data_IF_725577809015
#
_entry.id   IF_725577809015
#
_cell.length_a   1.000
_cell.length_b   1.000
_cell.length_c   1.000
_cell.angle_alpha   90.00
_cell.angle_beta   90.00
_cell.angle_gamma   90.00
#
_symmetry.space_group_name_H-M   'P 1'
#
loop_
_entity.id
_entity.type
_entity.pdbx_description
1 polymer ?
#
# COMPACT_ATOMS: atom_id res chain seq x y z
N UNK A 1 25.75 -23.82 6.94
CA UNK A 1 25.65 -22.46 6.75
C UNK A 1 25.35 -21.40 7.66
N UNK A 2 26.27 -20.29 7.96
CA UNK A 2 26.82 -19.92 9.59
C UNK A 2 24.91 -18.83 9.89
N UNK A 3 25.06 -18.06 11.29
CA UNK A 3 23.88 -17.52 11.63
C UNK A 3 24.02 -16.69 11.03
N UNK A 4 25.49 -15.83 10.92
CA UNK A 4 25.66 -14.37 10.54
C UNK A 4 25.26 -14.38 8.86
N UNK A 5 24.45 -15.78 8.04
CA UNK A 5 24.12 -15.34 6.70
C UNK A 5 22.65 -14.91 6.80
N UNK A 6 21.95 -15.37 8.01
CA UNK A 6 20.64 -15.81 8.18
C UNK A 6 19.99 -14.26 8.63
N UNK A 7 21.06 -13.57 9.79
CA UNK A 7 21.02 -12.13 10.43
C UNK A 7 21.24 -11.16 9.53
N UNK A 8 21.78 -11.22 8.91
CA UNK A 8 22.19 -10.21 7.92
C UNK A 8 20.94 -10.37 6.58
N UNK A 9 20.22 -11.47 6.26
CA UNK A 9 19.33 -11.62 5.05
C UNK A 9 18.12 -10.87 5.90
N UNK A 10 17.92 -11.17 6.51
CA UNK A 10 16.70 -10.52 7.93
C UNK A 10 16.53 -8.89 8.03
N UNK A 11 17.76 -8.36 8.32
CA UNK A 11 18.10 -7.29 8.09
C UNK A 11 17.87 -6.34 6.77
N UNK A 12 17.62 -7.07 5.66
CA UNK A 12 17.81 -6.73 4.50
C UNK A 12 16.22 -6.79 4.38
N UNK A 13 15.80 -7.76 4.27
CA UNK A 13 14.11 -7.82 4.21
C UNK A 13 13.24 -6.96 5.19
N UNK A 14 13.44 -6.65 6.24
CA UNK A 14 13.28 -5.63 7.08
C UNK A 14 13.26 -4.22 6.87
N UNK A 15 14.58 -4.12 6.27
CA UNK A 15 14.78 -2.74 5.31
C UNK A 15 14.21 -2.10 4.08
N UNK A 16 13.72 -3.37 3.33
CA UNK A 16 12.77 -3.70 2.55
C UNK A 16 10.97 -3.34 2.92
N UNK A 17 10.84 -3.88 3.87
CA UNK A 17 9.54 -3.80 4.30
C UNK A 17 9.29 -2.62 4.59
N UNK A 18 10.24 -1.72 5.31
CA UNK A 18 10.29 -0.35 5.95
C UNK A 18 10.15 0.17 4.61
N UNK A 19 11.08 0.76 3.49
CA UNK A 19 10.82 1.18 2.43
C UNK A 19 9.64 1.09 1.75
N UNK A 20 9.08 0.11 1.36
CA UNK A 20 7.37 -0.60 0.91
C UNK A 20 6.25 0.03 1.86
N UNK A 21 6.52 -0.14 3.01
CA UNK A 21 5.45 0.70 4.14
C UNK A 21 5.40 2.23 4.02
N UNK A 22 6.50 2.76 3.45
CA UNK A 22 6.58 3.74 3.70
C UNK A 22 6.31 4.47 1.91
N UNK A 23 6.39 3.66 0.87
CA UNK A 23 5.73 4.10 -0.05
C UNK A 23 4.11 3.39 -0.39
N UNK A 24 3.58 2.42 0.00
CA UNK A 24 2.32 2.65 0.40
C UNK A 24 1.63 3.43 1.10
N UNK A 25 2.42 3.83 2.08
CA UNK A 25 1.56 5.05 3.02
C UNK A 25 1.24 6.14 2.35
N UNK A 26 2.85 6.64 1.40
CA UNK A 26 2.09 7.53 0.49
C UNK A 26 1.33 7.47 -0.93
N UNK A 27 1.34 6.70 -0.99
CA UNK A 27 0.24 6.21 -2.05
C UNK A 27 -1.33 5.96 -1.50
N UNK A 28 -1.44 5.63 -0.18
CA UNK A 28 -2.47 5.87 0.55
C UNK A 28 -3.13 7.21 0.73
N UNK A 29 -2.17 8.23 1.20
CA UNK A 29 -2.16 9.59 1.53
C UNK A 29 -2.62 10.36 0.29
N UNK A 30 -2.33 9.72 -0.99
CA UNK A 30 -2.73 10.39 -2.54
C UNK A 30 -4.74 9.89 -2.58
N UNK A 31 -4.90 9.01 -2.42
CA UNK A 31 -6.02 8.12 -2.16
C UNK A 31 -7.09 9.34 -0.96
N UNK A 32 -6.60 8.90 0.45
CA UNK A 32 -7.09 10.21 1.07
C UNK A 32 -7.58 11.21 0.60
N UNK A 33 -6.39 12.26 0.53
CA UNK A 33 -6.77 13.74 -0.33
C UNK A 33 -7.68 13.12 -1.53
N UNK A 34 -7.66 12.66 -2.20
CA UNK A 34 -8.76 12.63 -3.37
C UNK A 34 -10.24 12.02 -3.10
N UNK A 35 -10.15 11.17 -2.02
CA UNK A 35 -11.30 10.71 -1.41
C UNK A 35 -11.90 12.15 -0.69
N UNK A 36 -11.24 12.51 0.00
CA UNK A 36 -11.60 13.90 0.97
C UNK A 36 -12.09 14.98 0.07
N UNK A 37 -11.33 15.45 -1.01
CA UNK A 37 -11.46 16.38 -2.32
C UNK A 37 -13.20 16.16 -2.58
N UNK A 38 -13.03 14.73 -3.17
CA UNK A 38 -14.41 14.05 -3.41
C UNK A 38 -15.92 14.04 -2.41
N UNK A 39 -15.68 13.71 -1.20
CA UNK A 39 -16.68 14.10 -0.38
C UNK A 39 -17.09 15.50 -0.05
N UNK A 40 -16.03 16.50 -0.15
CA UNK A 40 -16.01 18.12 -0.02
C UNK A 40 -16.90 18.41 -1.01
N UNK A 41 -16.69 18.38 -2.21
CA UNK A 41 -17.09 18.91 -3.64
C UNK A 41 -18.51 17.69 -4.33
N UNK A 42 -19.58 18.81 -5.09
CA UNK A 42 -20.39 17.81 -5.60
C UNK A 42 -19.78 18.13 -7.39
N UNK A 43 -20.20 16.83 -7.69
CA UNK A 43 -19.27 15.91 -8.99
C UNK A 43 -18.44 16.63 -10.31
N UNK A 44 -18.12 17.43 -9.89
CA UNK A 44 -17.28 18.58 -11.13
C UNK A 44 -15.75 18.13 -10.84
N UNK A 45 -15.39 16.52 -11.22
CA UNK A 45 -14.16 16.10 -10.88
C UNK A 45 -12.84 16.33 -11.63
N UNK A 46 -12.82 17.45 -12.63
CA UNK A 46 -11.85 18.12 -13.12
C UNK A 46 -11.22 18.95 -11.73
N UNK A 47 -12.08 19.69 -10.98
CA UNK A 47 -11.12 20.29 -9.65
C UNK A 47 -10.51 19.48 -8.84
N UNK A 48 -11.04 18.09 -8.16
CA UNK A 48 -9.97 17.18 -7.55
C UNK A 48 -8.88 16.82 -8.56
N UNK A 49 -8.67 16.91 -9.86
CA UNK A 49 -7.57 16.38 -10.83
C UNK A 49 -6.75 17.53 -10.60
N UNK A 50 -7.33 18.90 -10.98
CA UNK A 50 -6.10 20.06 -10.84
C UNK A 50 -5.69 20.39 -9.17
N UNK A 51 -6.63 19.88 -8.41
CA UNK A 51 -6.11 20.04 -6.70
C UNK A 51 -5.00 18.99 -6.85
N UNK A 52 -4.90 17.56 -7.55
CA UNK A 52 -3.71 16.40 -7.45
C UNK A 52 -2.69 17.15 -8.02
N UNK A 53 -3.09 18.31 -9.09
CA UNK A 53 -1.57 18.74 -9.65
C UNK A 53 -1.17 19.76 -8.82
N UNK A 54 -1.72 20.17 -7.60
CA UNK A 54 -0.66 20.95 -6.43
C UNK A 54 -0.78 20.12 -5.57
N UNK A 55 -0.89 19.08 -5.48
CA UNK A 55 -0.34 17.80 -4.39
C UNK A 55 1.42 17.68 -4.64
N UNK A 56 1.95 18.01 -4.20
CA UNK A 56 3.60 18.23 -4.46
C UNK A 56 3.98 17.41 -4.28
N UNK A 57 3.52 15.62 -3.97
CA UNK A 57 3.80 14.73 -4.37
C UNK A 57 3.52 13.81 -5.43
N UNK A 58 2.49 14.52 -6.20
CA UNK A 58 2.32 13.69 -7.39
C UNK A 58 3.26 13.32 -8.54
N UNK A 59 4.60 14.13 -8.59
CA UNK A 59 5.85 14.40 -8.97
C UNK A 59 6.93 12.60 -8.55
N UNK A 60 6.32 12.52 -7.37
CA UNK A 60 7.41 11.20 -6.44
C UNK A 60 6.03 9.61 -6.67
N UNK A 61 5.09 9.80 -7.25
CA UNK A 61 4.15 8.57 -7.65
C UNK A 61 4.57 7.53 -8.47
N UNK A 62 5.23 7.89 -9.64
CA UNK A 62 6.09 6.93 -10.44
C UNK A 62 7.03 6.70 -10.01
N UNK A 63 7.91 7.00 -8.79
CA UNK A 63 8.69 6.21 -7.93
C UNK A 63 8.34 5.15 -7.15
N UNK A 64 7.04 5.73 -6.29
CA UNK A 64 6.23 5.28 -5.38
C UNK A 64 5.93 3.88 -6.45
N UNK A 65 5.36 3.84 -7.21
CA UNK A 65 4.72 2.81 -8.17
C UNK A 65 6.09 1.90 -8.67
N UNK A 66 7.05 2.79 -8.88
CA UNK A 66 8.20 1.55 -9.11
C UNK A 66 8.79 0.90 -8.01
N UNK A 67 8.62 1.29 -6.90
CA UNK A 67 9.33 0.75 -5.91
C UNK A 67 8.01 -0.74 -5.54
N UNK A 68 6.93 -0.41 -5.90
CA UNK A 68 5.73 -1.71 -4.95
C UNK A 68 5.81 -2.53 -6.71
N UNK A 69 6.63 -1.99 -7.67
CA UNK A 69 6.91 -2.58 -8.56
C UNK A 69 8.41 -4.05 -8.56
N UNK A 70 8.85 -3.73 -7.46
CA UNK A 70 9.91 -4.11 -7.63
C UNK A 70 9.62 -5.64 -6.33
N UNK A 71 8.72 -4.77 -5.32
CA UNK A 71 8.27 -6.11 -4.54
C UNK A 71 7.80 -7.50 -4.69
N UNK A 72 7.89 -8.53 -4.45
CA UNK A 72 6.74 -9.53 -4.34
C UNK A 72 5.60 -9.02 -3.91
N UNK A 73 4.48 -9.56 -4.79
CA UNK A 73 3.20 -9.41 -4.15
C UNK A 73 2.88 -10.00 -3.22
N UNK A 74 3.36 -11.01 -2.60
CA UNK A 74 3.10 -11.54 -1.09
C UNK A 74 3.83 -10.19 0.22
N UNK A 75 4.84 -9.53 0.08
CA UNK A 75 5.44 -8.72 0.39
C UNK A 75 4.50 -7.57 0.20
N UNK A 76 4.10 -7.06 -0.46
CA UNK A 76 2.73 -5.99 -0.89
C UNK A 76 1.79 -6.65 -0.05
N UNK A 77 0.65 -7.67 -0.34
CA UNK A 77 0.15 -7.59 0.36
C UNK A 77 0.13 -7.62 1.71
N UNK A 78 1.13 -8.36 2.17
CA UNK A 78 1.46 -8.68 3.75
C UNK A 78 1.62 -7.07 4.07
N UNK A 79 2.32 -5.91 4.01
CA UNK A 79 2.32 -4.91 4.77
C UNK A 79 1.07 -4.23 4.49
N UNK A 80 0.42 -4.47 3.45
CA UNK A 80 -0.92 -3.51 2.90
C UNK A 80 -2.00 -3.84 4.39
N UNK A 81 -2.10 -5.45 4.42
CA UNK A 81 -2.88 -5.56 5.85
C UNK A 81 -2.62 -5.18 6.92
N UNK A 82 -0.81 -5.45 7.18
CA UNK A 82 -0.86 -4.67 8.47
C UNK A 82 -1.19 -2.63 8.68
N UNK A 83 -0.85 -2.63 7.73
CA UNK A 83 -0.97 -0.64 7.57
C UNK A 83 -2.69 -0.65 7.95
N UNK A 84 -3.37 -1.81 6.84
CA UNK A 84 -5.29 -2.10 7.60
C UNK A 84 -5.53 -2.13 8.95
N UNK A 85 -4.94 -2.87 9.37
CA UNK A 85 -5.17 -3.35 10.65
C UNK A 85 -4.59 -2.27 11.57
N UNK A 86 -3.55 -1.69 11.57
CA UNK A 86 -2.99 -0.25 12.60
C UNK A 86 -3.72 0.79 12.19
N UNK A 87 -4.41 0.97 11.07
CA UNK A 87 -5.67 2.06 10.76
C UNK A 87 -7.20 1.86 11.48
N UNK A 88 -7.54 0.41 11.41
CA UNK A 88 -8.68 -0.40 11.95
C UNK A 88 -8.78 0.15 13.38
N UNK A 89 -7.78 -0.35 13.92
CA UNK A 89 -7.22 -0.28 15.78
C UNK A 89 -7.38 1.02 16.07
N UNK A 90 -6.54 2.24 15.00
CA UNK A 90 -6.89 3.99 15.36
C UNK A 90 -8.17 4.46 14.47
N UNK A 91 -8.97 3.87 14.66
CA UNK A 91 -10.42 4.37 13.58
C UNK A 91 -10.32 5.35 12.21
N UNK A 92 -9.36 4.98 11.72
CA UNK A 92 -9.16 6.16 10.72
C UNK A 92 -9.86 5.61 9.26
N UNK A 93 -11.24 5.74 9.25
CA UNK A 93 -11.96 5.50 8.75
C UNK A 93 -11.75 5.38 7.28
N UNK A 94 -11.83 6.92 6.58
CA UNK A 94 -11.13 7.31 5.49
C UNK A 94 -9.79 6.73 4.79
N UNK A 95 -8.87 6.36 6.26
CA UNK A 95 -7.48 5.99 5.60
C UNK A 95 -7.55 4.66 5.35
N UNK A 96 -8.79 3.59 6.17
CA UNK A 96 -9.40 2.13 5.59
C UNK A 96 -9.71 2.39 4.42
N UNK A 97 -10.64 2.81 3.91
CA UNK A 97 -11.34 2.95 2.53
C UNK A 97 -10.27 3.19 1.75
N UNK A 98 -9.12 4.06 2.04
CA UNK A 98 -8.13 4.26 0.58
C UNK A 98 -7.34 3.01 0.41
N UNK A 99 -7.25 3.03 1.93
CA UNK A 99 -6.36 1.32 1.45
C UNK A 99 -6.94 0.13 1.22
N UNK A 100 -8.70 0.37 1.05
CA UNK A 100 -8.79 -0.69 0.50
C UNK A 100 -9.20 -0.81 -1.17
N UNK A 101 -9.23 0.57 -1.37
CA UNK A 101 -9.43 1.03 -3.08
C UNK A 101 -7.52 1.23 -4.08
N UNK A 102 -6.77 0.82 -3.22
CA UNK A 102 -5.30 0.86 -3.29
C UNK A 102 -4.86 -0.38 -3.59
N UNK A 103 -5.41 -1.44 -2.71
CA UNK A 103 -5.09 -2.77 -2.71
C UNK A 103 -6.01 -3.54 -3.63
N UNK A 104 -7.48 -3.15 -3.72
CA UNK A 104 -8.19 -3.58 -5.29
C UNK A 104 -7.61 -3.03 -6.62
N UNK A 105 -6.83 -2.12 -6.79
CA UNK A 105 -5.93 -1.53 -8.12
C UNK A 105 -4.63 -2.50 -8.09
N UNK A 106 -3.88 -2.85 -7.10
CA UNK A 106 -2.85 -3.52 -6.57
C UNK A 106 -3.09 -4.53 -6.92
N UNK A 107 -4.25 -5.46 -6.54
CA UNK A 107 -4.33 -6.93 -6.85
C UNK A 107 -4.80 -6.98 -8.81
N UNK A 108 -5.55 -6.07 -9.04
CA UNK A 108 -5.86 -5.76 -10.44
C UNK A 108 -4.44 -5.75 -11.42
N UNK A 109 -3.55 -4.98 -10.97
CA UNK A 109 -1.78 -5.06 -11.90
C UNK A 109 -1.55 -6.18 -11.46
N UNK A 110 -1.71 -6.97 -10.32
CA UNK A 110 -1.12 -7.86 -10.50
C UNK A 110 0.61 -7.63 -9.23
N UNK A 111 0.17 -6.60 -8.60
CA UNK A 111 1.33 -5.97 -7.90
C UNK A 111 1.24 -6.67 -5.91
N UNK A 112 -0.47 -7.22 -6.36
CA UNK A 112 -0.30 -7.45 -4.86
C UNK A 112 -1.23 -9.06 -4.98
N UNK A 113 -1.78 -9.75 -3.95
CA UNK A 113 -2.38 -10.97 -4.18
C UNK A 113 -3.86 -10.31 -3.28
N UNK A 114 -5.26 -10.45 -3.91
CA UNK A 114 -6.10 -10.70 -3.21
C UNK A 114 -6.27 -11.27 -1.43
N UNK A 115 -6.83 -10.19 -0.90
CA UNK A 115 -6.54 -10.87 0.35
C UNK A 115 -7.00 -12.27 1.17
N UNK A 116 -8.20 -12.69 0.34
CA UNK A 116 -8.75 -13.97 0.45
C UNK A 116 -7.69 -15.03 -0.17
N UNK A 117 -7.10 -14.75 -1.00
CA UNK A 117 -6.23 -15.82 -1.44
C UNK A 117 -4.95 -15.55 -0.63
N UNK A 118 -4.15 -14.54 -0.23
CA UNK A 118 -3.51 -14.41 0.61
C UNK A 118 -3.75 -15.50 1.78
N UNK A 119 -4.85 -15.50 2.62
CA UNK A 119 -5.19 -15.68 3.84
C UNK A 119 -5.17 -17.31 3.68
N UNK A 120 -5.66 -17.78 2.53
CA UNK A 120 -5.45 -19.31 1.76
C UNK A 120 -4.11 -19.58 1.82
N UNK A 121 -3.37 -18.97 1.01
CA UNK A 121 -1.95 -19.67 0.92
C UNK A 121 -0.96 -19.14 2.00
N UNK A 122 -1.19 -18.76 2.98
CA UNK A 122 -0.75 -19.01 4.72
C UNK A 122 -1.11 -20.27 5.16
N UNK A 123 -2.34 -20.52 4.95
CA UNK A 123 -2.59 -21.78 5.57
C UNK A 123 -1.74 -23.52 4.95
N UNK A 124 -1.89 -23.33 3.92
CA UNK A 124 -1.35 -24.32 3.08
C UNK A 124 0.39 -24.37 3.30
N UNK A 125 0.84 -23.16 3.79
CA UNK A 125 2.42 -23.40 4.22
C UNK A 125 2.59 -24.10 5.67
N UNK A 126 1.51 -24.76 6.54
CA UNK A 126 1.93 -25.01 7.91
C UNK A 126 1.42 -26.56 7.59
N UNK A 127 0.93 -27.05 6.50
CA UNK A 127 1.06 -28.53 6.45
C UNK A 127 2.04 -29.58 5.57
#
# INVERSE_FOLDING_TARGET
MTSQGKQVSGNVEAFDDLILGYVLKKLTEVFEELMAVSKNNHPDNLQGVVEMGRVKAAKNIPGWLQRVKHSTPSQVTRVMIEQMNDAQQRQQDLRVEAQVVLLELLVEASLAFDATRYSEGKNKSLH
#
